data_IF_611551587469
#
_entry.id   IF_611551587469
#
_cell.length_a   1.000
_cell.length_b   1.000
_cell.length_c   1.000
_cell.angle_alpha   90.00
_cell.angle_beta   90.00
_cell.angle_gamma   90.00
#
_symmetry.space_group_name_H-M   'P 1'
#
loop_
_entity.id
_entity.type
_entity.pdbx_description
1 polymer ?
#
# COMPACT_ATOMS: atom_id res chain seq x y z
N UNK A 1 14.46 15.96 -6.90
CA UNK A 1 14.93 14.71 -6.40
C UNK A 1 14.26 13.67 -6.34
N UNK A 2 13.03 13.46 -5.47
CA UNK A 2 12.32 12.63 -5.28
C UNK A 2 11.36 12.01 -6.23
N UNK A 3 10.39 12.83 -6.88
CA UNK A 3 10.17 13.42 -8.36
C UNK A 3 10.58 12.68 -9.48
N UNK A 4 12.26 12.81 -9.53
CA UNK A 4 13.22 12.35 -10.78
C UNK A 4 13.78 10.79 -10.20
N UNK A 5 13.65 10.67 -9.92
CA UNK A 5 13.66 9.11 -9.02
C UNK A 5 12.45 8.23 -9.50
N UNK A 6 11.29 8.34 -9.35
CA UNK A 6 10.07 7.76 -9.78
C UNK A 6 9.92 7.96 -11.06
N UNK A 7 10.00 9.49 -12.00
CA UNK A 7 10.42 9.05 -13.06
C UNK A 7 10.94 8.37 -13.74
N UNK A 8 12.20 8.37 -13.58
CA UNK A 8 13.39 6.98 -13.64
C UNK A 8 12.98 5.84 -13.78
N UNK A 9 12.34 5.61 -12.76
CA UNK A 9 11.84 4.41 -12.54
C UNK A 9 10.35 3.89 -13.49
N UNK A 10 9.81 4.91 -13.04
CA UNK A 10 8.07 4.78 -14.01
C UNK A 10 8.79 5.04 -16.07
N UNK A 11 10.22 5.13 -15.91
CA UNK A 11 10.24 5.36 -17.35
C UNK A 11 10.43 3.48 -18.01
N UNK A 12 10.33 2.78 -16.90
CA UNK A 12 11.12 1.41 -17.38
C UNK A 12 9.80 0.30 -16.69
N UNK A 13 8.82 0.35 -16.20
CA UNK A 13 7.81 0.08 -15.47
C UNK A 13 6.39 0.80 -15.71
N UNK A 14 4.94 0.37 -15.64
CA UNK A 14 3.94 0.83 -15.49
C UNK A 14 3.57 0.94 -14.08
N UNK A 15 3.76 0.31 -12.97
CA UNK A 15 3.72 0.27 -11.86
C UNK A 15 5.06 -0.20 -10.74
N UNK A 16 4.55 0.80 -9.81
CA UNK A 16 5.77 0.27 -8.60
C UNK A 16 4.70 -0.40 -7.14
N UNK A 17 5.25 -0.95 -7.06
CA UNK A 17 4.92 -1.42 -5.86
C UNK A 17 5.71 -1.75 -4.43
N UNK A 18 4.97 -2.16 -3.55
CA UNK A 18 5.29 -2.08 -1.87
C UNK A 18 4.74 -2.29 -0.69
N UNK A 19 5.39 -2.62 0.43
CA UNK A 19 4.70 -2.84 1.11
C UNK A 19 3.19 -1.24 1.70
N UNK A 20 2.39 -1.51 2.27
CA UNK A 20 1.88 0.06 2.86
C UNK A 20 2.21 0.40 4.13
N UNK A 21 2.58 -0.53 4.88
CA UNK A 21 3.26 -0.17 6.29
C UNK A 21 4.26 -1.29 6.55
N UNK A 22 5.20 -0.73 7.23
CA UNK A 22 6.28 -2.01 8.00
C UNK A 22 5.23 -2.69 8.88
N UNK A 23 4.51 -2.73 9.58
CA UNK A 23 3.66 -3.67 10.02
C UNK A 23 1.96 -3.16 10.18
N UNK A 24 1.52 -4.24 10.40
CA UNK A 24 0.04 -4.26 11.07
C UNK A 24 -0.43 -3.49 12.18
N UNK A 25 -1.64 -3.22 11.80
CA UNK A 25 -2.21 -2.80 12.97
C UNK A 25 -2.04 -2.35 14.26
N UNK A 26 -1.48 -1.56 15.17
CA UNK A 26 -1.37 -1.89 16.88
C UNK A 26 -2.11 -1.44 17.87
N UNK A 27 -1.93 -1.70 18.68
CA UNK A 27 -3.33 -1.35 19.80
C UNK A 27 -3.17 0.54 19.90
N UNK A 28 -3.83 1.36 20.31
CA UNK A 28 -3.54 2.95 20.71
C UNK A 28 -2.81 3.00 22.13
N UNK A 29 -2.13 3.93 21.39
CA UNK A 29 -1.28 3.92 22.83
C UNK A 29 0.25 3.60 22.54
N UNK A 30 0.12 2.38 22.22
CA UNK A 30 1.62 1.44 21.98
C UNK A 30 2.35 1.95 20.96
N UNK A 31 2.30 2.81 20.08
CA UNK A 31 3.61 3.44 19.56
C UNK A 31 3.22 5.07 19.52
N UNK A 32 3.71 5.72 20.74
CA UNK A 32 3.37 7.01 20.99
C UNK A 32 4.55 7.90 20.81
N UNK A 33 5.68 7.55 20.28
CA UNK A 33 7.05 7.89 20.11
C UNK A 33 6.79 8.20 18.76
N UNK A 34 7.32 9.89 18.61
CA UNK A 34 7.30 10.45 17.12
C UNK A 34 8.18 9.70 16.29
N UNK A 35 9.50 9.45 16.68
CA UNK A 35 9.95 8.97 15.34
C UNK A 35 9.31 7.67 14.73
N UNK A 36 9.03 6.49 15.99
CA UNK A 36 8.72 5.53 15.95
C UNK A 36 7.41 5.87 14.78
N UNK A 37 6.48 6.47 14.71
CA UNK A 37 5.09 7.36 14.06
C UNK A 37 5.95 7.81 12.56
N UNK A 38 6.87 7.92 13.00
CA UNK A 38 7.67 8.78 11.59
C UNK A 38 8.11 7.23 10.38
N UNK A 39 8.63 6.59 11.44
CA UNK A 39 8.93 5.42 10.34
C UNK A 39 7.81 4.06 9.86
N UNK A 40 6.76 4.54 10.72
CA UNK A 40 5.71 3.63 9.92
C UNK A 40 5.23 3.98 8.79
N UNK A 41 5.06 5.47 8.75
CA UNK A 41 5.06 6.14 6.73
C UNK A 41 6.32 5.85 6.13
N UNK A 42 7.34 4.84 6.00
CA UNK A 42 9.04 4.99 5.29
C UNK A 42 8.13 4.89 3.79
N UNK A 43 7.75 3.82 4.10
CA UNK A 43 6.99 3.22 2.79
C UNK A 43 5.64 4.64 2.23
N UNK A 44 4.78 5.53 2.54
CA UNK A 44 3.83 6.55 1.98
C UNK A 44 4.24 7.52 1.60
N UNK A 45 5.56 8.26 2.59
CA UNK A 45 5.98 9.50 2.57
C UNK A 45 6.54 9.97 1.52
N UNK A 46 7.37 8.95 0.51
CA UNK A 46 8.26 9.33 -0.88
C UNK A 46 6.82 9.54 -1.90
N UNK A 47 5.85 8.79 -1.93
CA UNK A 47 4.61 8.88 -2.73
C UNK A 47 4.21 10.45 -2.63
N UNK A 48 3.86 10.77 -1.14
CA UNK A 48 3.63 12.39 -1.12
C UNK A 48 4.15 13.25 -1.81
N UNK A 49 5.35 12.77 -1.73
CA UNK A 49 6.52 14.18 -1.35
C UNK A 49 6.75 14.11 -2.87
N UNK A 50 6.81 13.47 -4.45
CA UNK A 50 7.00 12.80 -5.34
C UNK A 50 5.48 13.60 -5.97
N UNK A 51 4.08 13.61 -5.39
CA UNK A 51 2.80 13.65 -5.66
C UNK A 51 2.57 13.11 -6.82
N UNK A 52 2.65 11.34 -6.99
CA UNK A 52 1.92 10.70 -7.37
C UNK A 52 0.48 9.94 -6.98
N UNK A 53 0.49 9.55 -7.16
CA UNK A 53 -0.96 8.47 -6.87
C UNK A 53 -0.53 7.37 -6.32
N UNK A 54 -1.08 6.77 -5.01
CA UNK A 54 -0.60 5.68 -4.68
C UNK A 54 -1.91 5.14 -4.02
N UNK A 55 -2.28 3.79 -4.09
CA UNK A 55 -3.42 2.93 -3.59
C UNK A 55 -3.05 1.70 -2.66
N UNK A 56 -3.69 1.66 -1.54
CA UNK A 56 -3.37 0.64 -0.80
C UNK A 56 -4.26 -0.56 -0.89
N UNK A 57 -4.08 -1.91 -1.23
CA UNK A 57 -5.04 -2.89 -1.34
C UNK A 57 -4.82 -4.21 -0.23
N UNK A 58 -5.69 -4.71 0.52
CA UNK A 58 -5.39 -5.92 1.26
C UNK A 58 -4.95 -6.73 0.40
N UNK A 59 -3.60 -7.76 1.24
CA UNK A 59 -2.70 -8.93 0.44
C UNK A 59 -2.76 -10.19 0.98
N UNK A 60 -3.17 -9.85 2.06
CA UNK A 60 -3.91 -10.91 3.17
C UNK A 60 -3.69 -10.66 4.15
N UNK A 61 -3.59 -11.56 5.74
CA UNK A 61 -3.63 -11.44 6.99
C UNK A 61 -2.31 -11.90 7.49
N UNK A 62 -1.48 -11.12 8.93
CA UNK A 62 -0.86 -11.93 10.00
C UNK A 62 -1.40 -11.41 10.99
N UNK A 63 -1.28 -12.80 11.57
CA UNK A 63 -1.84 -13.19 13.15
C UNK A 63 -3.30 -12.43 13.18
N UNK A 64 -4.15 -12.57 12.38
CA UNK A 64 -5.81 -12.21 11.96
C UNK A 64 -5.66 -10.99 11.43
N UNK A 65 -4.68 -10.07 10.95
CA UNK A 65 -4.68 -8.82 10.84
C UNK A 65 -4.62 -8.46 9.33
N UNK A 66 -5.05 -7.31 8.84
CA UNK A 66 -4.98 -7.41 7.33
C UNK A 66 -3.22 -7.02 7.32
N UNK A 67 -2.90 -6.79 6.09
CA UNK A 67 -1.54 -6.72 5.87
C UNK A 67 -2.23 -5.61 4.14
N UNK A 68 -1.62 -4.93 4.06
CA UNK A 68 -1.62 -4.08 2.82
C UNK A 68 -0.37 -3.63 2.01
N UNK A 69 -0.81 -3.87 0.46
CA UNK A 69 0.35 -3.80 -0.50
C UNK A 69 -0.23 -2.25 -1.54
N UNK A 70 0.83 -1.47 -1.46
CA UNK A 70 0.86 -0.42 -1.96
C UNK A 70 1.41 -0.55 -3.49
N UNK A 71 0.60 0.31 -4.74
CA UNK A 71 1.09 0.30 -5.60
C UNK A 71 0.76 1.69 -6.15
N UNK A 72 1.91 1.84 -6.79
CA UNK A 72 1.80 3.76 -7.07
C UNK A 72 2.14 3.88 -8.84
N UNK A 73 1.00 4.93 -9.01
CA UNK A 73 1.29 4.85 -10.47
C UNK A 73 1.95 5.94 -11.28
N UNK A 74 2.79 6.11 -12.44
CA UNK A 74 2.58 8.13 -12.39
C UNK A 74 2.07 8.99 -12.10
N UNK A 75 2.37 10.51 -12.05
CA UNK A 75 1.59 11.69 -12.03
C UNK A 75 0.49 11.71 -13.31
N UNK A 76 -0.68 11.85 -12.20
CA UNK A 76 -1.89 11.72 -12.76
C UNK A 76 -3.03 11.00 -13.27
N UNK A 77 -2.01 9.64 -13.25
CA UNK A 77 -2.18 8.46 -13.52
C UNK A 77 -3.44 7.49 -12.69
N UNK A 78 -3.67 8.24 -11.55
CA UNK A 78 -5.06 7.58 -11.02
C UNK A 78 -5.99 6.16 -11.40
N UNK A 79 -6.49 6.39 -12.77
CA UNK A 79 -7.23 5.33 -13.23
C UNK A 79 -6.37 4.12 -13.90
N UNK A 80 -4.89 4.68 -13.75
CA UNK A 80 -4.39 3.11 -13.99
C UNK A 80 -4.32 2.20 -12.87
N UNK A 81 -4.23 2.95 -11.44
CA UNK A 81 -4.67 2.05 -10.19
C UNK A 81 -5.35 1.75 -9.57
N UNK A 82 -6.72 2.21 -10.71
CA UNK A 82 -7.89 1.40 -10.06
C UNK A 82 -8.09 0.34 -11.68
N UNK A 83 -7.79 0.14 -12.53
CA UNK A 83 -7.40 -1.03 -13.23
C UNK A 83 -6.91 -1.73 -12.87
N UNK A 84 -5.40 -1.35 -12.45
CA UNK A 84 -4.38 -2.55 -12.02
C UNK A 84 -5.47 -2.78 -10.35
N UNK A 85 -5.35 -2.21 -9.63
CA UNK A 85 -5.79 -2.66 -8.32
C UNK A 85 -7.20 -3.88 -8.45
N UNK A 86 -8.12 -3.38 -9.37
CA UNK A 86 -9.22 -4.07 -9.47
C UNK A 86 -8.83 -5.59 -9.64
N UNK A 87 -7.72 -5.85 -10.73
CA UNK A 87 -7.11 -7.08 -11.12
C UNK A 87 -6.52 -8.16 -9.69
N UNK A 88 -5.72 -6.92 -9.24
CA UNK A 88 -4.47 -7.62 -8.18
C UNK A 88 -5.68 -7.77 -6.78
N UNK A 89 -6.71 -7.32 -6.50
CA UNK A 89 -7.93 -7.38 -5.20
C UNK A 89 -8.63 -8.78 -5.77
N UNK A 90 -9.08 -8.71 -6.78
CA UNK A 90 -9.67 -10.16 -7.62
C UNK A 90 -8.63 -11.55 -7.47
N UNK A 91 -7.58 -11.17 -7.47
CA UNK A 91 -6.58 -12.78 -7.86
C UNK A 91 -6.20 -12.68 -6.08
N UNK A 92 -5.92 -12.06 -5.47
CA UNK A 92 -5.63 -11.88 -4.08
C UNK A 92 -7.02 -12.57 -3.21
N UNK A 93 -8.28 -11.85 -3.75
CA UNK A 93 -9.37 -13.02 -3.01
C UNK A 93 -9.56 -14.23 -3.07
N UNK A 94 -9.19 -14.79 -4.48
CA UNK A 94 -9.56 -15.89 -5.11
C UNK A 94 -8.28 -16.89 -4.40
N UNK A 95 -7.04 -16.47 -4.58
CA UNK A 95 -6.19 -16.91 -3.53
C UNK A 95 -6.45 -17.10 -1.93
N UNK A 96 -6.84 -16.24 -1.74
CA UNK A 96 -7.24 -16.80 0.16
C UNK A 96 -8.41 -17.34 0.30
N UNK A 97 -9.48 -17.60 -0.66
CA UNK A 97 -10.48 -18.23 -0.82
C UNK A 97 -11.93 -17.31 -0.41
N UNK A 98 -11.90 -16.13 -0.64
CA UNK A 98 -12.82 -15.34 -0.54
C UNK A 98 -12.23 -13.70 0.02
N UNK A 99 -13.27 -12.53 -0.13
CA UNK A 99 -12.95 -11.08 0.02
C UNK A 99 -12.11 -10.83 1.33
N UNK A 100 -11.32 -10.25 1.30
CA UNK A 100 -10.61 -10.07 2.75
C UNK A 100 -11.62 -9.28 3.26
N UNK A 101 -12.63 -7.87 2.65
CA UNK A 101 -12.68 -6.86 3.13
C UNK A 101 -14.15 -7.30 3.95
N UNK A 102 -14.84 -8.42 3.72
CA UNK A 102 -15.57 -8.99 4.02
C UNK A 102 -15.19 -9.79 5.73
N UNK A 103 -14.17 -9.83 6.18
CA UNK A 103 -13.33 -10.94 7.08
C UNK A 103 -13.07 -9.90 8.21
N UNK A 104 -14.02 -10.06 9.53
CA UNK A 104 -13.88 -9.15 10.47
C UNK A 104 -12.41 -9.23 11.16
N UNK A 105 -12.16 -8.34 11.63
CA UNK A 105 -10.42 -9.22 12.70
C UNK A 105 -11.14 -9.52 13.93
N UNK A 106 -10.25 -10.17 14.05
CA UNK A 106 -11.05 -10.73 15.34
C UNK A 106 -10.36 -10.60 16.45
N UNK A 107 -10.61 -9.79 17.40
CA UNK A 107 -10.18 -8.87 18.23
C UNK A 107 -10.01 -9.42 19.97
#
# INVERSE_FOLDING_TARGET
LVQRDFDAAFADVDILVSPTSPITAYRFGEKDDPLTMYKLDVTTIPANLAGIPGMSLPSGLSEGLPVGFQILAPQRKDDRLYRVGAVLEALVNERVGGALLERAPQL
#
